data_IF_711337857995
#
_entry.id   IF_711337857995
#
_cell.length_a   1.000
_cell.length_b   1.000
_cell.length_c   1.000
_cell.angle_alpha   90.00
_cell.angle_beta   90.00
_cell.angle_gamma   90.00
#
_symmetry.space_group_name_H-M   'P 1'
#
loop_
_entity.id
_entity.type
_entity.pdbx_description
1 polymer ?
#
# COMPACT_ATOMS: atom_id res chain seq x y z
N UNK A 1 -5.29 -23.14 19.14
CA UNK A 1 -4.08 -22.01 18.94
C UNK A 1 -4.36 -20.77 19.62
N UNK A 2 -4.20 -19.53 20.75
CA UNK A 2 -4.52 -18.72 20.85
C UNK A 2 -4.49 -18.04 19.40
N UNK A 3 -5.24 -17.11 19.22
CA UNK A 3 -5.36 -15.58 18.31
C UNK A 3 -3.93 -14.57 18.63
N UNK A 4 -3.20 -14.90 18.40
CA UNK A 4 -2.05 -13.71 18.76
C UNK A 4 -2.96 -12.39 18.41
N UNK A 5 -3.88 -11.60 18.94
CA UNK A 5 -4.07 -10.29 18.98
C UNK A 5 -3.05 -9.21 18.46
N UNK A 6 -2.64 -9.21 17.31
CA UNK A 6 -1.86 -8.26 16.52
C UNK A 6 -2.13 -6.43 17.33
N UNK A 7 -1.57 -5.83 18.29
CA UNK A 7 -1.75 -4.53 18.60
C UNK A 7 -1.27 -3.76 17.52
N UNK A 8 -2.26 -3.18 16.40
CA UNK A 8 -2.27 -2.34 15.22
C UNK A 8 -1.41 -0.94 16.30
N UNK A 9 0.07 -0.91 16.19
CA UNK A 9 0.77 0.64 16.59
C UNK A 9 0.24 1.46 15.53
N UNK A 10 -0.49 2.37 15.47
CA UNK A 10 -0.82 3.30 14.43
C UNK A 10 -0.20 4.56 15.68
N UNK A 11 0.76 5.35 14.70
CA UNK A 11 1.52 6.42 14.94
C UNK A 11 1.09 7.68 13.97
N UNK A 12 0.24 8.90 15.20
CA UNK A 12 0.46 9.85 13.96
C UNK A 12 1.10 11.05 14.14
N UNK A 13 1.52 11.42 13.38
CA UNK A 13 2.41 12.51 12.85
C UNK A 13 2.15 13.74 12.78
N UNK A 14 1.77 14.54 13.30
CA UNK A 14 1.18 16.05 13.82
C UNK A 14 1.96 17.33 12.78
N UNK A 15 1.66 17.78 11.27
CA UNK A 15 1.78 18.78 10.88
C UNK A 15 1.89 18.71 9.44
N UNK A 16 0.22 18.84 8.91
CA UNK A 16 -0.28 19.12 7.72
C UNK A 16 -0.10 17.55 6.61
N UNK A 17 0.32 16.98 6.93
CA UNK A 17 0.74 15.48 6.29
C UNK A 17 0.38 14.85 7.76
N UNK A 18 -0.68 13.65 7.50
CA UNK A 18 -1.06 12.65 8.63
C UNK A 18 -0.19 11.44 8.27
N UNK A 19 0.82 10.77 8.69
CA UNK A 19 1.20 9.60 8.44
C UNK A 19 0.69 8.23 9.51
N UNK A 20 -0.12 7.15 8.89
CA UNK A 20 -0.06 6.59 10.15
C UNK A 20 0.88 5.22 9.29
N UNK A 21 1.58 4.10 10.58
CA UNK A 21 2.01 3.42 10.47
C UNK A 21 1.23 2.04 11.36
N UNK A 22 1.16 0.75 10.44
CA UNK A 22 0.91 -0.59 10.88
C UNK A 22 2.02 -1.63 11.13
N UNK A 23 2.25 -2.24 11.68
CA UNK A 23 2.37 -4.63 11.51
C UNK A 23 1.62 -4.72 10.59
N UNK A 24 2.59 -5.79 9.82
CA UNK A 24 1.60 -6.86 8.60
C UNK A 24 1.63 -7.42 9.64
N UNK A 25 0.81 -8.72 9.24
CA UNK A 25 1.18 -9.94 9.93
C UNK A 25 2.08 -10.56 9.18
N UNK A 26 2.91 -11.54 9.96
CA UNK A 26 3.59 -12.29 8.94
C UNK A 26 3.45 -12.99 7.43
N UNK A 27 2.49 -13.91 8.08
CA UNK A 27 1.83 -14.93 7.12
C UNK A 27 1.54 -13.92 5.94
N UNK A 28 0.91 -12.26 6.16
CA UNK A 28 0.39 -11.66 4.80
C UNK A 28 1.59 -11.03 3.99
N UNK A 29 2.46 -11.13 4.42
CA UNK A 29 4.23 -10.81 3.96
C UNK A 29 4.66 -11.79 3.42
N UNK A 30 4.64 -13.44 3.55
CA UNK A 30 5.10 -14.10 3.35
C UNK A 30 4.25 -14.60 1.98
N UNK A 31 2.82 -14.01 2.17
CA UNK A 31 2.15 -14.48 1.14
C UNK A 31 2.33 -13.66 -0.31
N UNK A 32 2.01 -11.91 0.18
CA UNK A 32 2.61 -11.28 -0.90
C UNK A 32 4.39 -11.11 -1.39
N UNK A 33 5.07 -11.58 -0.90
CA UNK A 33 6.34 -12.17 -1.04
C UNK A 33 6.27 -13.25 -2.31
N UNK A 34 5.50 -14.40 -2.30
CA UNK A 34 5.39 -15.34 -3.37
C UNK A 34 4.61 -14.78 -4.61
N UNK A 35 3.51 -14.09 -4.05
CA UNK A 35 2.51 -13.07 -5.34
C UNK A 35 3.50 -12.49 -5.76
N UNK A 36 4.79 -11.69 -5.34
CA UNK A 36 5.54 -10.75 -6.14
C UNK A 36 6.65 -11.65 -6.67
N UNK A 37 7.32 -12.26 -5.84
CA UNK A 37 8.06 -13.46 -7.09
C UNK A 37 7.43 -13.74 -8.09
N UNK A 38 6.42 -14.73 -8.40
CA UNK A 38 5.20 -15.29 -9.70
C UNK A 38 5.54 -14.07 -10.47
N UNK A 39 4.77 -12.91 -10.10
CA UNK A 39 4.84 -11.70 -11.03
C UNK A 39 5.97 -11.15 -11.88
N UNK A 40 7.26 -11.34 -10.68
CA UNK A 40 8.33 -10.60 -11.66
C UNK A 40 9.19 -12.18 -12.56
N UNK A 41 8.83 -12.80 -11.88
CA UNK A 41 9.62 -14.11 -12.31
C UNK A 41 8.65 -14.47 -13.95
N UNK A 42 7.61 -14.81 -13.68
CA UNK A 42 7.02 -15.22 -15.15
C UNK A 42 5.78 -14.28 -15.70
N UNK A 43 5.40 -13.23 -14.70
CA UNK A 43 4.75 -11.78 -15.79
C UNK A 43 5.13 -10.93 -15.96
N UNK A 44 6.56 -9.82 -15.96
CA UNK A 44 7.25 -9.13 -15.92
C UNK A 44 6.40 -8.54 -17.15
N UNK A 45 7.24 -9.14 -18.23
CA UNK A 45 6.96 -7.89 -19.40
C UNK A 45 5.72 -7.64 -19.62
N UNK A 46 4.57 -8.47 -18.99
CA UNK A 46 3.05 -8.27 -19.51
C UNK A 46 2.92 -6.83 -18.19
N UNK A 47 2.99 -7.06 -16.92
CA UNK A 47 3.02 -6.35 -15.81
C UNK A 47 3.87 -4.91 -15.56
N UNK A 48 5.05 -4.78 -16.48
CA UNK A 48 5.47 -4.20 -16.29
C UNK A 48 4.81 -2.39 -16.19
N UNK A 49 5.31 -1.79 -15.15
CA UNK A 49 4.73 -0.41 -14.83
C UNK A 49 5.60 0.61 -15.26
N UNK A 50 5.37 1.41 -16.66
CA UNK A 50 5.86 2.21 -17.32
C UNK A 50 6.02 3.54 -16.31
N UNK A 51 6.69 4.09 -15.66
CA UNK A 51 6.78 5.08 -14.77
C UNK A 51 6.44 6.36 -15.44
N UNK A 52 6.23 7.45 -15.27
CA UNK A 52 6.20 8.84 -16.24
C UNK A 52 7.28 9.47 -16.09
N UNK A 53 8.22 9.27 -15.14
CA UNK A 53 9.53 9.36 -15.04
C UNK A 53 10.60 8.34 -15.56
N UNK A 54 11.64 8.86 -17.04
CA UNK A 54 12.77 8.05 -17.28
C UNK A 54 13.66 8.25 -16.30
N UNK A 55 13.98 8.80 -15.43
CA UNK A 55 14.79 8.18 -14.22
C UNK A 55 14.67 7.50 -13.25
N UNK A 56 13.36 7.01 -12.83
CA UNK A 56 13.70 5.81 -12.23
C UNK A 56 14.66 4.56 -12.38
N UNK A 57 15.02 4.43 -11.22
CA UNK A 57 15.76 3.20 -11.50
C UNK A 57 14.84 2.19 -10.51
N UNK A 58 15.38 0.65 -10.92
CA UNK A 58 14.58 -0.46 -10.08
C UNK A 58 13.01 -0.62 -10.64
N UNK A 59 13.06 -2.02 -10.58
CA UNK A 59 11.85 -2.88 -11.11
C UNK A 59 10.92 -2.36 -11.02
N UNK A 60 9.31 -2.10 -11.85
CA UNK A 60 7.81 -2.00 -10.97
C UNK A 60 6.93 -3.04 -11.80
N UNK A 61 6.34 -3.31 -11.60
CA UNK A 61 5.27 -4.48 -12.13
C UNK A 61 4.08 -3.46 -11.28
N UNK A 62 2.69 -3.60 -12.16
CA UNK A 62 1.76 -3.57 -11.54
C UNK A 62 0.78 -4.43 -11.06
N UNK A 63 0.29 -4.62 -10.15
CA UNK A 63 -0.14 -6.05 -9.23
C UNK A 63 -1.49 -6.09 -9.50
N UNK A 64 -2.31 -6.92 -10.71
CA UNK A 64 -3.44 -6.82 -10.65
C UNK A 64 -4.40 -7.75 -9.34
N UNK A 65 -5.69 -6.59 -8.99
CA UNK A 65 -6.34 -6.80 -8.04
C UNK A 65 -6.86 -8.17 -7.47
N UNK A 66 -7.04 -8.91 -8.53
CA UNK A 66 -7.50 -10.63 -8.59
C UNK A 66 -6.21 -10.91 -8.27
N UNK A 67 -5.22 -10.72 -8.38
CA UNK A 67 -3.56 -11.75 -7.79
C UNK A 67 -3.74 -11.64 -6.52
N UNK A 68 -4.49 -10.60 -5.67
CA UNK A 68 -4.13 -10.67 -4.28
C UNK A 68 -5.25 -11.43 -3.70
N UNK A 69 -5.06 -11.94 -2.30
CA UNK A 69 -6.01 -12.73 -1.74
C UNK A 69 -6.99 -11.79 -1.32
N UNK A 70 -8.24 -12.18 -0.65
CA UNK A 70 -9.56 -10.85 -0.10
C UNK A 70 -9.11 -10.50 0.62
N UNK A 71 -8.40 -11.38 1.88
CA UNK A 71 -7.73 -10.88 3.30
C UNK A 71 -6.66 -9.68 3.10
N UNK A 72 -5.42 -9.91 2.20
CA UNK A 72 -4.86 -8.90 1.59
C UNK A 72 -5.62 -7.27 1.42
N UNK A 73 -6.53 -7.35 0.02
CA UNK A 73 -7.64 -6.14 0.03
C UNK A 73 -8.31 -5.72 1.43
N UNK A 74 -9.05 -6.14 2.02
CA UNK A 74 -9.57 -6.42 2.89
C UNK A 74 -8.59 -5.42 4.40
N UNK A 75 -7.52 -6.06 4.48
CA UNK A 75 -5.94 -5.09 5.30
C UNK A 75 -5.96 -3.63 4.81
N UNK A 76 -5.71 -3.85 3.18
CA UNK A 76 -5.19 -2.31 2.85
C UNK A 76 -6.60 -1.53 2.99
N UNK A 77 -7.60 -2.05 3.11
CA UNK A 77 -9.16 -1.25 3.17
C UNK A 77 -9.36 -0.54 4.90
N UNK A 78 -9.02 -1.44 5.65
CA UNK A 78 -8.92 -1.37 6.78
C UNK A 78 -8.36 -0.49 7.34
N UNK A 79 -7.20 -0.36 6.97
CA UNK A 79 -5.86 0.41 7.18
C UNK A 79 -5.98 1.72 6.51
N UNK A 80 -6.87 1.62 5.18
CA UNK A 80 -6.93 3.40 4.93
C UNK A 80 -8.41 4.04 5.62
N UNK A 81 -9.22 3.04 5.69
CA UNK A 81 -10.31 3.26 6.45
C UNK A 81 -9.50 4.13 7.85
N UNK A 82 -9.48 2.83 8.45
CA UNK A 82 -8.25 3.76 10.17
C UNK A 82 -7.63 5.14 9.71
N UNK A 83 -7.03 4.80 8.80
CA UNK A 83 -6.08 6.32 8.30
C UNK A 83 -7.30 7.86 8.62
N UNK A 84 -8.72 7.41 7.21
CA UNK A 84 -9.29 8.40 6.98
C UNK A 84 -10.30 8.91 8.27
N UNK A 85 -10.56 7.99 9.38
CA UNK A 85 -10.79 8.10 10.91
C UNK A 85 -10.46 9.33 11.70
N UNK A 86 -8.67 9.07 11.69
CA UNK A 86 -7.97 9.90 12.34
C UNK A 86 -7.10 11.02 11.59
N UNK A 87 -7.70 10.99 10.63
CA UNK A 87 -7.15 12.15 9.26
C UNK A 87 -7.67 13.61 9.58
N UNK A 88 -8.88 13.80 10.57
CA UNK A 88 -9.68 14.94 10.78
C UNK A 88 -10.51 15.45 9.80
N UNK A 89 -10.67 14.94 8.78
CA UNK A 89 -11.68 14.99 7.84
C UNK A 89 -12.93 15.43 8.45
N UNK A 90 -13.32 14.98 9.74
CA UNK A 90 -14.77 15.40 10.66
C UNK A 90 -15.07 16.66 11.06
N UNK A 91 -13.30 17.75 10.72
CA UNK A 91 -13.41 19.19 11.20
C UNK A 91 -14.13 20.39 9.62
N UNK A 92 -14.03 19.13 8.41
CA UNK A 92 -14.32 19.57 7.48
C UNK A 92 -15.92 19.14 7.05
N UNK A 93 -16.69 19.09 8.28
CA UNK A 93 -17.86 17.99 8.10
C UNK A 93 -17.56 16.97 7.51
N UNK A 94 -17.14 16.21 6.93
CA UNK A 94 -17.00 14.77 6.28
C UNK A 94 -16.98 13.38 7.40
N UNK A 95 -17.95 12.85 6.95
CA UNK A 95 -18.32 11.58 8.10
C UNK A 95 -17.15 10.39 7.26
N UNK A 96 -15.95 10.17 7.88
CA UNK A 96 -14.97 9.36 7.05
C UNK A 96 -15.57 8.12 7.06
N UNK A 97 -16.64 7.30 8.08
CA UNK A 97 -17.31 6.36 7.96
C UNK A 97 -18.03 5.91 7.33
N UNK A 98 -18.44 7.06 6.80
CA UNK A 98 -19.76 7.22 5.21
C UNK A 98 -18.59 7.17 3.85
N UNK A 99 -17.55 7.16 3.76
CA UNK A 99 -16.63 7.26 2.29
C UNK A 99 -16.41 6.34 1.81
N UNK A 100 -16.81 5.83 0.81
CA UNK A 100 -16.83 4.58 0.00
C UNK A 100 -15.16 4.44 -0.39
N UNK A 101 -14.35 3.63 0.22
CA UNK A 101 -13.24 3.29 -0.07
C UNK A 101 -12.85 2.57 -1.48
N UNK A 102 -12.30 2.63 -2.43
CA UNK A 102 -11.66 1.92 -3.54
C UNK A 102 -10.20 1.69 -3.64
N UNK A 103 -9.50 0.50 -3.98
CA UNK A 103 -8.11 0.64 -4.94
C UNK A 103 -8.07 0.97 -5.61
N UNK A 104 -7.51 2.19 -5.99
CA UNK A 104 -7.23 2.24 -7.41
C UNK A 104 -6.51 1.72 -8.19
N UNK A 105 -5.04 1.73 -7.59
CA UNK A 105 -4.14 0.95 -8.13
C UNK A 105 -3.16 0.04 -7.26
N UNK A 106 -2.11 -0.92 -7.40
CA UNK A 106 -1.26 -1.64 -6.73
C UNK A 106 -0.14 -1.67 -7.53
N UNK A 107 1.29 -1.88 -7.27
CA UNK A 107 2.31 -1.57 -7.90
C UNK A 107 3.40 -2.28 -7.06
N UNK A 108 4.41 -2.54 -7.17
CA UNK A 108 5.53 -3.10 -6.25
C UNK A 108 7.21 -2.69 -7.40
N UNK A 109 8.00 -2.96 -6.21
CA UNK A 109 9.29 -1.76 -6.88
C UNK A 109 10.27 -2.90 -6.32
N UNK A 110 10.97 -3.45 -7.42
CA UNK A 110 12.11 -4.34 -6.89
C UNK A 110 13.35 -3.08 -7.00
N UNK A 111 13.91 -2.77 -6.11
CA UNK A 111 15.06 -1.51 -5.57
C UNK A 111 16.10 -2.40 -5.35
N UNK A 112 17.47 -1.94 -5.73
CA UNK A 112 18.75 -1.96 -5.12
C UNK A 112 19.10 -0.78 -4.63
N UNK A 113 20.49 -1.01 -3.75
CA UNK A 113 21.13 -0.38 -2.91
C UNK A 113 21.13 1.14 -3.49
N UNK A 114 21.27 1.56 -4.74
CA UNK A 114 21.32 2.67 -5.21
C UNK A 114 20.16 3.11 -6.56
N UNK A 115 19.40 2.59 -6.56
CA UNK A 115 17.71 2.77 -6.86
C UNK A 115 16.83 3.73 -6.47
N UNK A 116 16.43 4.92 -6.96
CA UNK A 116 15.83 5.83 -6.13
C UNK A 116 14.45 6.09 -7.64
N UNK A 117 13.71 6.84 -6.36
CA UNK A 117 12.66 7.18 -7.44
C UNK A 117 12.37 8.80 -6.57
N UNK A 118 12.33 9.39 -7.87
CA UNK A 118 12.40 11.01 -7.83
C UNK A 118 11.36 11.43 -7.14
N UNK A 119 11.34 13.00 -6.53
CA UNK A 119 10.26 12.86 -5.41
C UNK A 119 8.94 13.50 -6.93
N UNK A 120 7.49 13.08 -6.36
CA UNK A 120 6.47 12.62 -7.53
C UNK A 120 5.00 12.80 -6.84
N UNK A 121 4.00 13.03 -7.51
CA UNK A 121 2.59 12.90 -6.39
C UNK A 121 1.77 12.04 -7.10
N UNK A 122 1.03 11.46 -6.44
CA UNK A 122 0.51 10.22 -6.53
C UNK A 122 -1.55 10.76 -6.90
N UNK A 123 -2.22 10.20 -7.71
CA UNK A 123 -3.42 10.38 -7.48
C UNK A 123 -4.20 9.49 -6.57
N UNK A 124 -5.65 10.05 -6.35
CA UNK A 124 -6.63 9.62 -5.09
C UNK A 124 -6.41 10.42 -3.71
N UNK A 125 -7.16 9.70 -2.81
CA UNK A 125 -6.97 10.81 -1.57
C UNK A 125 -6.36 10.43 -0.20
N UNK A 126 -5.29 9.12 -0.61
CA UNK A 126 -4.60 8.60 0.19
C UNK A 126 -3.59 7.65 -0.15
N UNK A 127 -2.38 7.87 -0.03
CA UNK A 127 -1.76 6.12 -0.59
C UNK A 127 -0.29 5.76 0.42
N UNK A 128 -0.53 4.85 0.05
CA UNK A 128 0.22 3.76 1.25
C UNK A 128 1.37 2.89 0.88
N UNK A 129 2.90 2.47 1.62
CA UNK A 129 3.60 1.79 1.36
C UNK A 129 3.63 0.33 2.34
N UNK A 130 3.94 -0.62 1.74
CA UNK A 130 4.54 -1.58 2.44
C UNK A 130 5.93 -1.77 2.27
N UNK A 131 6.76 -2.03 3.11
CA UNK A 131 8.00 -3.07 3.30
C UNK A 131 8.08 -4.39 3.18
N UNK A 132 8.57 -5.12 2.30
CA UNK A 132 7.98 -6.74 2.64
C UNK A 132 9.64 -7.23 2.41
#
# INVERSE_FOLDING_TARGET
MAKQEYETQVSFYQKYNYAATADMRKELVDNMNKILDDLYENRYDELYHQNAFREVKGKQVTIPLESLPKEMLDYILTMGRGYLCNSGLHFMGIDPAKINLEIHSIWATDSEETDYNPAHSHFGLMSGVFYL
#
